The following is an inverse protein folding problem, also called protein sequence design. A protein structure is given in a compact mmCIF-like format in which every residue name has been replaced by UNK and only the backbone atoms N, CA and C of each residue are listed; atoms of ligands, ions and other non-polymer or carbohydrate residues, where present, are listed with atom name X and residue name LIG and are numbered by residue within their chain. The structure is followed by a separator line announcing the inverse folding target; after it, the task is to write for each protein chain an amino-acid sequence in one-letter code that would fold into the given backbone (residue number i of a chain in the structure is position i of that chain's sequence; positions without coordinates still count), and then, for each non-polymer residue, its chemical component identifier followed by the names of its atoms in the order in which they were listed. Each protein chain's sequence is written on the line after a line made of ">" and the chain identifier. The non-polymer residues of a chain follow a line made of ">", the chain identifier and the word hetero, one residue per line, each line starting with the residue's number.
data_IF_730785723650
#
_entry.id   IF_730785723650
#
_cell.length_a   1.000
_cell.length_b   1.000
_cell.length_c   1.000
_cell.angle_alpha   90.00
_cell.angle_beta   90.00
_cell.angle_gamma   90.00
#
_symmetry.space_group_name_H-M   'P 1'
#
loop_
_entity.id
_entity.type
_entity.pdbx_description
1 polymer ?
#
# COMPACT_ATOMS: atom_id res chain seq x y z
N UNK A 1 -25.36 -1.71 11.54
CA UNK A 1 -25.30 -2.64 10.88
C UNK A 1 -23.72 -2.38 10.42
N UNK A 2 -22.43 -3.43 10.65
CA UNK A 2 -21.48 -3.52 10.32
C UNK A 2 -21.10 -3.12 8.94
N UNK A 3 -20.53 -2.86 8.72
CA UNK A 3 -20.37 -2.68 6.78
C UNK A 3 -19.17 -3.86 6.56
N UNK A 4 -19.32 -5.11 6.28
CA UNK A 4 -17.96 -5.73 6.00
C UNK A 4 -17.38 -5.36 5.19
N UNK A 5 -15.92 -5.24 5.62
CA UNK A 5 -14.73 -5.00 4.19
C UNK A 5 -14.61 -6.53 3.67
N UNK A 6 -14.54 -7.42 4.00
CA UNK A 6 -14.31 -8.35 3.62
C UNK A 6 -14.24 -9.01 1.94
N UNK A 7 -15.32 -8.34 1.21
CA UNK A 7 -14.86 -8.65 0.25
C UNK A 7 -14.31 -7.27 -1.22
N UNK A 8 -14.27 -6.37 -0.35
CA UNK A 8 -13.79 -5.16 -1.34
C UNK A 8 -12.23 -5.70 -1.43
N UNK A 9 -11.93 -5.08 -3.11
CA UNK A 9 -10.46 -5.07 -3.55
C UNK A 9 -9.83 -3.70 -4.03
N UNK A 10 -8.88 -3.80 -3.36
CA UNK A 10 -7.94 -3.06 -3.15
C UNK A 10 -7.03 -3.01 -5.09
N UNK A 11 -7.18 -2.12 -5.32
CA UNK A 11 -6.20 -1.60 -6.88
C UNK A 11 -5.36 -0.95 -6.63
N UNK A 12 -4.32 -0.70 -7.01
CA UNK A 12 -2.80 -0.12 -7.44
C UNK A 12 -3.33 1.26 -8.67
N UNK A 13 -2.90 2.22 -7.70
CA UNK A 13 -3.13 3.66 -8.85
C UNK A 13 -2.02 3.71 -9.62
N UNK A 14 -1.70 4.95 -10.89
CA UNK A 14 -0.56 4.76 -10.89
C UNK A 14 0.66 6.01 -10.29
N UNK A 15 1.44 4.99 -9.85
CA UNK A 15 2.64 5.61 -9.02
C UNK A 15 3.61 4.97 -8.96
N UNK A 16 5.20 5.92 -9.36
CA UNK A 16 6.20 5.19 -9.17
C UNK A 16 6.76 4.34 -7.99
N UNK A 17 7.18 3.76 -8.24
CA UNK A 17 8.05 2.88 -7.06
C UNK A 17 9.21 1.69 -7.29
N UNK A 18 9.70 1.49 -5.87
CA UNK A 18 10.82 0.58 -6.17
C UNK A 18 10.85 -0.77 -5.44
N UNK A 19 12.40 -1.50 -5.59
CA UNK A 19 12.11 -2.33 -4.60
C UNK A 19 13.64 -1.97 -4.33
N UNK A 20 13.98 -1.66 -2.80
CA UNK A 20 15.11 -1.99 -2.07
C UNK A 20 14.89 -2.66 -1.19
N UNK A 21 16.72 -3.78 -1.01
CA UNK A 21 17.34 -4.08 0.17
C UNK A 21 17.14 -5.81 -0.41
N UNK A 22 17.32 -6.44 0.71
CA UNK A 22 16.84 -7.96 0.05
C UNK A 22 15.56 -8.86 0.32
N UNK A 23 15.99 -9.87 -0.38
CA UNK A 23 14.45 -10.75 0.05
C UNK A 23 13.84 -10.81 1.46
N UNK A 24 12.69 -10.39 1.92
CA UNK A 24 12.42 -10.52 3.11
C UNK A 24 11.02 -11.80 3.23
N UNK A 25 10.55 -11.84 4.08
CA UNK A 25 9.86 -12.64 4.53
C UNK A 25 8.43 -12.47 3.57
N UNK A 26 7.92 -13.72 2.92
CA UNK A 26 6.61 -13.43 1.58
C UNK A 26 6.50 -14.91 2.03
N UNK A 27 5.06 -15.01 1.16
CA UNK A 27 4.74 -16.34 0.71
C UNK A 27 5.14 -16.89 -0.55
N UNK A 28 4.70 -18.31 -0.78
CA UNK A 28 5.12 -19.06 -2.36
C UNK A 28 4.16 -18.58 -3.57
N UNK A 29 3.65 -17.14 -3.66
CA UNK A 29 3.09 -16.42 -4.55
C UNK A 29 3.83 -16.00 -5.58
N UNK A 30 3.66 -16.23 -6.62
CA UNK A 30 4.22 -15.85 -7.69
C UNK A 30 4.34 -14.50 -7.98
N UNK A 31 5.89 -13.37 -7.98
CA UNK A 31 5.84 -12.34 -8.33
C UNK A 31 6.06 -11.69 -6.36
N UNK A 32 5.36 -12.02 -5.63
CA UNK A 32 5.33 -11.37 -4.20
C UNK A 32 7.09 -11.96 -3.92
N UNK A 33 7.78 -10.43 -3.35
CA UNK A 33 9.04 -11.24 -3.04
C UNK A 33 9.37 -10.83 -1.58
N UNK A 34 8.37 -9.91 -0.65
CA UNK A 34 8.82 -9.78 0.61
C UNK A 34 10.04 -8.21 0.59
N UNK A 35 10.52 -7.72 -0.34
CA UNK A 35 11.19 -6.91 -0.45
C UNK A 35 10.83 -5.32 0.10
N UNK A 36 11.66 -4.37 0.84
CA UNK A 36 10.82 -2.95 0.79
C UNK A 36 10.84 -2.68 -0.16
N UNK A 37 9.36 -1.79 -0.13
CA UNK A 37 8.90 -0.98 -1.31
C UNK A 37 9.58 0.53 -1.28
N UNK A 38 9.69 1.28 -2.14
CA UNK A 38 9.83 2.16 -1.63
C UNK A 38 8.69 3.40 -2.70
N UNK A 39 8.30 3.80 -2.51
CA UNK A 39 7.06 5.03 -3.15
C UNK A 39 7.81 6.12 -3.36
N UNK A 40 7.88 6.18 -4.75
CA UNK A 40 8.31 7.78 -5.03
C UNK A 40 7.32 8.61 -5.80
N UNK A 41 7.13 9.50 -4.84
CA UNK A 41 5.78 10.83 -4.86
C UNK A 41 6.20 11.94 -5.29
N UNK A 42 5.68 12.17 -6.55
CA UNK A 42 5.78 13.80 -6.78
C UNK A 42 5.11 14.72 -5.96
N UNK A 43 5.98 15.83 -5.69
CA UNK A 43 5.68 17.12 -5.23
C UNK A 43 4.45 18.07 -5.97
N UNK A 44 3.31 18.10 -5.68
CA UNK A 44 2.99 19.17 -6.28
C UNK A 44 2.60 20.36 -5.18
N UNK A 45 3.73 21.37 -6.20
CA UNK A 45 4.19 22.26 -5.45
C UNK A 45 3.15 23.22 -6.20
N UNK A 46 1.89 23.84 -5.00
CA UNK A 46 1.59 25.24 -5.48
C UNK A 46 2.74 26.60 -6.00
N UNK A 47 1.86 27.64 -5.83
CA UNK A 47 2.66 28.95 -6.89
C UNK A 47 3.46 29.26 -5.83
N UNK A 48 3.03 29.59 -4.68
CA UNK A 48 4.24 29.88 -3.65
C UNK A 48 5.18 28.88 -2.65
N UNK A 49 4.75 27.74 -2.57
CA UNK A 49 5.83 26.79 -2.65
C UNK A 49 6.69 26.34 -3.58
N UNK A 50 6.53 27.09 -5.27
CA UNK A 50 7.98 27.05 -6.34
C UNK A 50 8.54 27.97 -5.90
N UNK A 51 8.08 29.13 -5.19
CA UNK A 51 9.12 29.70 -4.80
C UNK A 51 10.26 29.45 -3.59
N UNK A 52 9.55 29.09 -2.41
CA UNK A 52 10.06 28.48 -1.45
C UNK A 52 11.14 27.21 -2.07
N UNK A 53 10.91 25.95 -2.48
CA UNK A 53 11.58 25.08 -3.24
C UNK A 53 12.59 25.93 -4.37
N UNK A 54 12.55 26.55 -5.22
CA UNK A 54 13.68 27.05 -5.42
C UNK A 54 15.12 27.89 -4.28
N UNK A 55 14.04 28.62 -3.47
CA UNK A 55 15.23 28.98 -2.37
C UNK A 55 15.84 28.02 -1.76
N UNK A 56 15.19 27.04 -1.25
CA UNK A 56 15.77 25.69 -0.47
C UNK A 56 15.88 24.54 -0.90
N UNK A 57 16.62 24.82 -2.86
CA UNK A 57 16.58 23.67 -3.17
C UNK A 57 15.77 21.92 -3.25
N UNK A 58 14.83 22.01 -2.63
CA UNK A 58 13.40 21.52 -2.42
C UNK A 58 13.70 20.06 -3.47
N UNK A 59 13.63 18.78 -3.09
CA UNK A 59 13.54 17.61 -3.90
C UNK A 59 12.41 17.46 -4.18
N UNK A 60 12.28 17.32 -5.95
CA UNK A 60 10.94 17.36 -6.03
C UNK A 60 9.92 16.03 -6.38
N UNK A 61 10.92 15.06 -5.87
CA UNK A 61 10.23 13.66 -5.49
C UNK A 61 10.82 13.00 -3.91
N UNK A 62 9.37 12.93 -3.62
CA UNK A 62 9.42 12.26 -2.18
C UNK A 62 9.36 10.43 -1.87
N UNK A 63 10.59 10.00 -1.60
CA UNK A 63 10.99 8.42 -1.18
C UNK A 63 9.94 7.96 0.07
N UNK A 64 9.14 7.63 -0.09
CA UNK A 64 8.66 6.77 0.94
C UNK A 64 8.69 5.54 1.02
N UNK A 65 10.04 5.13 1.54
CA UNK A 65 10.07 3.51 2.37
C UNK A 65 8.90 3.16 3.13
N UNK A 66 8.65 2.31 3.01
CA UNK A 66 7.38 1.40 3.28
C UNK A 66 8.20 0.46 4.80
N UNK A 67 7.14 0.40 5.78
CA UNK A 67 7.95 -0.90 6.48
C UNK A 67 7.38 -2.03 6.10
N UNK A 68 7.72 -3.23 6.31
CA UNK A 68 8.29 -4.49 5.90
C UNK A 68 6.40 -4.85 5.63
N UNK A 69 5.83 -4.70 6.83
CA UNK A 69 4.25 -5.62 6.58
C UNK A 69 3.50 -4.40 5.37
N UNK A 70 4.02 -3.32 5.10
CA UNK A 70 3.48 -2.14 4.25
C UNK A 70 3.50 -2.68 2.94
N UNK A 71 5.27 -3.04 2.95
CA UNK A 71 5.32 -3.14 1.54
C UNK A 71 4.82 -4.89 1.00
N UNK A 72 4.51 -5.80 2.12
CA UNK A 72 4.13 -7.16 1.99
C UNK A 72 2.57 -6.34 1.05
N UNK A 73 1.69 -5.83 2.17
CA UNK A 73 0.51 -5.17 1.15
C UNK A 73 0.61 -4.90 0.18
N UNK A 74 0.88 -3.49 -0.09
CA UNK A 74 1.44 -3.46 -1.38
C UNK A 74 1.81 -4.22 -2.24
N UNK A 75 2.90 -5.13 -2.14
CA UNK A 75 2.79 -6.50 -3.50
C UNK A 75 1.98 -7.28 -3.09
N UNK A 76 1.01 -7.80 -2.40
CA UNK A 76 -0.48 -8.58 -2.42
C UNK A 76 -1.42 -7.74 -3.19
N UNK A 77 -1.51 -6.57 -3.08
CA UNK A 77 -2.65 -5.97 -3.74
C UNK A 77 -2.02 -5.92 -5.66
N UNK A 78 -3.24 -6.97 -6.21
CA UNK A 78 -2.98 -7.60 -7.83
C UNK A 78 -4.34 -6.95 -8.21
N UNK A 79 -5.04 -6.37 -7.71
CA UNK A 79 -6.55 -6.12 -8.28
C UNK A 79 -7.59 -6.97 -8.26
N UNK A 80 -7.10 -8.24 -8.04
CA UNK A 80 -8.24 -9.13 -7.89
C UNK A 80 -8.13 -9.64 -6.51
N UNK A 81 -7.32 -9.68 -5.29
CA UNK A 81 -7.55 -10.83 -3.91
C UNK A 81 -8.55 -9.48 -3.64
N UNK A 82 -9.05 -10.13 -2.53
CA UNK A 82 -10.19 -9.47 -1.46
C UNK A 82 -9.39 -8.89 -0.30
N UNK A 83 -10.40 -8.09 0.48
CA UNK A 83 -9.35 -7.40 1.44
C UNK A 83 -9.89 -8.58 2.38
N UNK A 84 -10.53 -9.84 2.39
CA UNK A 84 -10.01 -10.99 3.44
C UNK A 84 -9.01 -11.79 3.10
N UNK A 85 -8.70 -11.77 1.74
CA UNK A 85 -7.78 -12.87 1.03
C UNK A 85 -6.27 -12.50 1.95
N UNK A 86 -6.29 -10.89 1.61
CA UNK A 86 -4.74 -9.92 1.97
C UNK A 86 -4.86 -10.37 3.53
N UNK A 87 -5.88 -10.44 4.37
CA UNK A 87 -5.93 -9.79 5.79
C UNK A 87 -5.34 -12.15 6.22
N UNK A 88 -5.75 -12.75 5.39
CA UNK A 88 -5.09 -14.35 5.77
C UNK A 88 -4.12 -14.71 5.51
N UNK A 89 -3.64 -13.79 4.59
CA UNK A 89 -2.26 -14.33 3.72
C UNK A 89 -1.05 -13.37 4.78
N UNK A 90 -1.72 -11.95 5.72
CA UNK A 90 -0.63 -11.61 6.05
C UNK A 90 -1.03 -11.89 7.37
N UNK A 91 -2.02 -12.36 8.01
CA UNK A 91 -1.84 -13.04 9.32
C UNK A 91 -1.02 -14.36 9.17
N UNK A 92 -1.26 -14.68 8.21
CA UNK A 92 -0.57 -16.65 8.11
C UNK A 92 1.23 -15.95 8.07
N UNK A 93 1.62 -15.00 7.79
CA UNK A 93 3.00 -14.88 7.37
C UNK A 93 3.27 -13.88 8.79
N UNK A 94 3.06 -13.20 9.16
CA UNK A 94 3.23 -11.93 10.38
C UNK A 94 3.12 -12.30 11.62
N UNK A 95 1.64 -12.91 11.62
CA UNK A 95 0.83 -13.33 13.49
C UNK A 95 0.73 -12.43 14.29
N UNK A 96 1.48 -12.30 15.00
CA UNK A 96 1.42 -11.17 16.61
C UNK A 96 2.08 -9.41 16.03
N UNK A 97 2.75 -9.83 14.99
CA UNK A 97 3.68 -8.48 14.72
C UNK A 97 2.21 -7.93 13.88
N UNK A 98 1.29 -8.55 13.38
CA UNK A 98 0.31 -7.99 12.45
C UNK A 98 -1.01 -7.21 12.97
N UNK A 99 -1.08 -8.35 14.00
CA UNK A 99 -2.59 -8.88 15.02
C UNK A 99 -3.29 -7.02 15.57
N UNK A 100 -4.41 -6.69 15.44
CA UNK A 100 -5.53 -7.68 14.83
C UNK A 100 -5.74 -7.22 13.69
N UNK A 101 -5.05 -8.81 12.45
CA UNK A 101 -4.83 -8.24 11.20
C UNK A 101 -6.10 -7.18 10.53
N UNK A 102 -6.72 -7.12 10.78
CA UNK A 102 -8.36 -6.64 9.61
C UNK A 102 -8.32 -5.08 10.16
N UNK A 103 -8.10 -4.82 11.35
CA UNK A 103 -7.56 -3.68 11.63
C UNK A 103 -6.58 -2.82 10.89
N UNK A 104 -5.52 -3.54 11.27
CA UNK A 104 -4.08 -3.36 10.76
C UNK A 104 -3.98 -2.85 9.29
N UNK A 105 -4.27 -3.97 8.57
CA UNK A 105 -4.49 -3.86 6.96
C UNK A 105 -5.59 -2.70 6.77
N UNK A 106 -6.49 -2.91 7.10
CA UNK A 106 -7.76 -1.61 6.94
C UNK A 106 -6.92 -0.36 7.32
N UNK A 107 -5.97 -0.06 8.10
CA UNK A 107 -5.63 1.04 8.52
C UNK A 107 -4.40 1.54 7.73
N UNK A 108 -3.53 0.56 7.06
CA UNK A 108 -2.60 0.98 5.95
C UNK A 108 -3.33 0.99 4.68
N UNK A 109 -3.96 0.13 4.37
CA UNK A 109 -5.05 0.54 2.79
C UNK A 109 -5.80 2.26 3.49
N UNK A 110 -6.21 2.54 4.22
CA UNK A 110 -6.77 3.95 4.59
C UNK A 110 -5.29 4.96 4.16
N UNK A 111 -3.81 4.69 4.50
CA UNK A 111 -2.71 5.36 4.63
C UNK A 111 -2.55 5.37 2.86
N UNK A 112 -2.70 4.96 2.32
CA UNK A 112 -2.47 4.31 0.63
C UNK A 112 -3.69 5.07 -0.12
N UNK A 113 -4.83 4.93 0.32
CA UNK A 113 -6.22 5.87 -0.07
C UNK A 113 -5.78 7.10 0.11
N UNK A 114 -5.41 7.74 1.27
CA UNK A 114 -5.03 9.51 1.91
C UNK A 114 -3.81 9.27 0.65
N UNK A 115 -2.90 8.89 0.51
CA UNK A 115 -1.84 9.16 -0.41
C UNK A 115 -1.94 9.18 -2.08
N UNK A 116 -3.24 8.56 -2.47
CA UNK A 116 -3.63 8.32 -3.75
C UNK A 116 -2.73 7.54 -4.39
N UNK A 117 -2.32 6.44 -3.68
CA UNK A 117 -2.33 5.38 -4.65
C UNK A 117 -2.22 4.01 -5.04
N UNK A 118 -3.60 3.70 -3.75
CA UNK A 118 -4.58 2.46 -3.69
C UNK A 118 -6.04 3.43 -3.86
N UNK A 119 -6.89 2.65 -4.65
CA UNK A 119 -8.58 2.56 -4.42
C UNK A 119 -8.92 1.60 -3.85
N UNK A 120 -10.12 1.36 -3.38
CA UNK A 120 -10.99 0.15 -3.54
C UNK A 120 -12.41 0.33 -3.84
N UNK A 121 -12.62 -1.21 -4.22
CA UNK A 121 -13.83 -1.30 -5.06
C UNK A 121 -14.45 -2.08 -4.40
N UNK A 122 -15.73 -2.57 -4.23
CA UNK A 122 -16.83 -2.90 -3.56
C UNK A 122 -17.40 -4.01 -4.90
N UNK A 123 -17.40 -4.95 -4.90
CA UNK A 123 -17.69 -5.83 -6.13
C UNK A 123 -19.51 -5.88 -5.97
N UNK A 124 -19.78 -5.26 -7.00
CA UNK A 124 -21.04 -5.48 -7.55
C UNK A 124 -21.53 -6.81 -6.93
N UNK A 125 -23.11 -7.18 -6.15
CA UNK A 125 -23.59 -8.72 -6.26
C UNK A 125 -24.12 -8.63 -7.72
N UNK A 126 -23.87 -9.27 -8.42
CA UNK A 126 -24.64 -10.08 -9.67
C UNK A 126 -25.65 -10.49 -8.96
N UNK A 127 -27.56 -9.76 -9.39
CA UNK A 127 -28.37 -9.92 -9.14
C UNK A 127 -28.63 -11.55 -9.69
#
# INVERSE_FOLDING_TARGET
>A
MSFSWDNYIPVKLPVEWEFRGDVGLHPEIEGITGREVVLLIEKRFSRFERILAKILKAPKVVRRPMHYTQSMLWELIDGNRTFLDICDIMESLYHEDIAPVKDRVKAYLEVFVRLNVVTVFRPKEEE
#
